data_IF_540780791135
#
_entry.id   IF_540780791135
#
_cell.length_a   1.000
_cell.length_b   1.000
_cell.length_c   1.000
_cell.angle_alpha   90.00
_cell.angle_beta   90.00
_cell.angle_gamma   90.00
#
_symmetry.space_group_name_H-M   'P 1'
#
loop_
_entity.id
_entity.type
_entity.pdbx_description
1 polymer ?
#
# COMPACT_ATOMS: atom_id res chain seq x y z
N UNK A 1 -6.70 11.20 0.68
CA UNK A 1 -7.27 11.63 -0.67
C UNK A 1 -6.43 11.68 -1.51
N UNK A 2 -6.56 11.21 -2.71
CA UNK A 2 -5.30 11.57 -3.95
C UNK A 2 -6.29 12.41 -4.91
N UNK A 3 -6.12 13.57 -4.99
CA UNK A 3 -6.16 14.70 -6.21
C UNK A 3 -5.68 14.00 -7.30
N UNK A 4 -6.11 14.11 -8.53
CA UNK A 4 -5.67 13.38 -9.81
C UNK A 4 -5.89 14.87 -11.06
N UNK A 5 -6.08 15.97 -10.46
CA UNK A 5 -6.15 16.72 -10.96
C UNK A 5 -4.99 17.95 -11.91
N UNK A 6 -4.26 16.77 -12.10
CA UNK A 6 -2.70 17.20 -12.63
C UNK A 6 -1.65 18.29 -11.63
N UNK A 7 -2.02 18.08 -10.82
CA UNK A 7 -1.37 19.44 -9.77
C UNK A 7 -0.29 17.87 -9.34
N UNK A 8 1.16 18.71 -9.25
CA UNK A 8 2.21 18.35 -8.42
C UNK A 8 2.32 17.77 -6.94
N UNK A 9 3.29 17.09 -6.56
CA UNK A 9 3.74 17.03 -5.21
C UNK A 9 4.54 18.54 -4.72
N UNK A 10 3.78 19.47 -3.70
CA UNK A 10 4.53 20.37 -3.01
C UNK A 10 5.60 20.09 -3.04
N UNK A 11 6.66 21.41 -2.89
CA UNK A 11 8.57 21.48 -2.85
C UNK A 11 8.51 21.31 -1.35
N UNK A 12 7.80 21.93 -0.34
CA UNK A 12 7.24 22.19 0.78
C UNK A 12 6.39 21.40 1.72
N UNK A 13 6.50 20.35 1.89
CA UNK A 13 5.71 19.68 2.58
C UNK A 13 5.69 19.31 3.60
N UNK A 14 4.08 19.50 4.48
CA UNK A 14 4.81 19.84 5.99
C UNK A 14 4.66 18.50 6.36
N UNK A 15 4.99 18.02 7.42
CA UNK A 15 5.48 16.53 7.60
C UNK A 15 4.02 16.15 8.20
N UNK A 16 3.01 15.25 7.85
CA UNK A 16 2.01 14.36 8.24
C UNK A 16 2.41 12.76 8.82
N UNK A 17 1.40 12.23 9.25
CA UNK A 17 1.39 10.72 9.69
C UNK A 17 1.12 9.69 8.53
N UNK A 18 0.44 10.07 7.21
CA UNK A 18 -0.26 9.25 5.82
C UNK A 18 0.56 10.10 4.70
N UNK A 19 1.65 11.44 5.16
CA UNK A 19 2.05 11.81 3.56
C UNK A 19 1.15 12.60 2.88
N UNK A 20 1.63 13.32 1.90
CA UNK A 20 0.44 14.19 1.13
C UNK A 20 0.46 12.83 -0.57
N UNK A 21 -0.25 12.66 -0.84
CA UNK A 21 -0.71 11.91 -2.05
C UNK A 21 -1.17 12.78 -3.26
N UNK A 22 -0.27 12.72 -4.53
CA UNK A 22 -0.81 13.02 -5.65
C UNK A 22 -1.17 11.78 -6.91
N UNK A 23 -1.89 12.38 -7.82
CA UNK A 23 -1.79 10.83 -8.38
C UNK A 23 -2.23 11.57 -9.71
N UNK A 24 -1.61 10.73 -11.28
CA UNK A 24 -1.63 10.62 -12.63
C UNK A 24 -2.15 9.56 -13.69
N UNK A 25 -2.49 9.48 -14.54
CA UNK A 25 -2.59 8.92 -15.09
C UNK A 25 -1.50 8.37 -16.15
N UNK A 26 -1.28 7.47 -16.74
CA UNK A 26 -0.18 7.11 -17.67
C UNK A 26 -0.91 5.75 -18.11
N UNK A 27 -1.58 6.28 -19.45
CA UNK A 27 -2.43 5.16 -19.99
C UNK A 27 -3.34 5.29 -19.23
N UNK A 28 -3.45 3.34 -19.12
CA UNK A 28 -4.58 2.81 -18.49
C UNK A 28 -3.83 2.69 -16.61
N UNK A 29 -2.81 3.26 -16.61
CA UNK A 29 -2.52 2.88 -15.16
C UNK A 29 -2.35 4.14 -14.33
N UNK A 30 -3.10 4.45 -13.25
CA UNK A 30 -2.89 5.31 -12.32
C UNK A 30 -1.60 5.67 -11.45
N UNK A 31 -1.10 6.09 -11.02
CA UNK A 31 0.09 6.69 -10.63
C UNK A 31 0.13 6.94 -9.10
N UNK A 32 0.25 7.05 -8.77
CA UNK A 32 0.40 7.46 -7.68
C UNK A 32 1.69 8.09 -6.49
N UNK A 33 1.93 9.24 -6.43
CA UNK A 33 3.23 9.68 -5.59
C UNK A 33 2.83 10.61 -4.31
N UNK A 34 3.30 9.74 -3.32
CA UNK A 34 3.43 10.17 -1.66
C UNK A 34 4.78 10.42 -1.09
N UNK A 35 4.56 11.83 -0.34
CA UNK A 35 5.67 12.16 0.27
C UNK A 35 5.22 12.88 1.62
N UNK A 36 6.43 13.36 2.32
CA UNK A 36 6.25 14.04 3.49
C UNK A 36 5.69 13.46 4.67
N UNK A 37 6.14 12.66 4.67
CA UNK A 37 5.99 11.53 6.50
C UNK A 37 6.52 12.14 7.05
N UNK A 38 5.84 12.06 8.31
CA UNK A 38 6.31 12.08 9.70
C UNK A 38 7.75 11.27 10.23
N UNK A 39 7.92 10.26 9.48
CA UNK A 39 9.14 9.58 10.24
C UNK A 39 9.01 8.71 11.35
N UNK A 40 7.41 8.89 12.14
CA UNK A 40 7.19 8.30 13.23
C UNK A 40 6.14 6.84 13.47
N UNK A 41 6.01 6.17 11.87
CA UNK A 41 5.41 5.43 12.32
C UNK A 41 6.23 3.79 11.20
N UNK A 42 5.47 2.77 11.14
CA UNK A 42 6.30 1.50 11.28
C UNK A 42 5.76 1.59 9.21
N UNK A 43 6.56 1.20 8.29
CA UNK A 43 6.90 0.82 7.10
C UNK A 43 5.35 0.45 6.68
N UNK A 44 5.41 -1.45 7.36
CA UNK A 44 4.65 -2.21 7.29
C UNK A 44 4.56 -2.81 8.57
N UNK A 45 3.72 -3.96 9.04
CA UNK A 45 3.19 -4.79 9.86
C UNK A 45 4.75 -5.39 10.53
N UNK A 46 5.47 -5.54 9.90
CA UNK A 46 6.79 -6.52 10.20
C UNK A 46 7.96 -5.50 11.00
N UNK A 47 7.64 -4.31 11.06
CA UNK A 47 8.24 -3.17 11.78
C UNK A 47 9.29 -2.43 11.04
N UNK A 48 9.59 -2.48 10.34
CA UNK A 48 10.74 -2.26 9.18
C UNK A 48 10.52 -0.18 9.41
N UNK A 49 11.87 0.25 9.74
CA UNK A 49 11.45 1.92 9.94
C UNK A 49 11.55 2.20 8.64
N UNK A 50 11.05 3.21 8.61
CA UNK A 50 11.79 4.30 7.18
C UNK A 50 11.06 5.85 8.12
N UNK A 51 11.54 7.29 7.85
CA UNK A 51 12.00 8.57 7.86
C UNK A 51 11.27 9.08 6.82
N UNK A 52 11.40 10.59 7.55
CA UNK A 52 11.12 11.82 6.95
C UNK A 52 11.00 11.95 5.17
N UNK A 53 12.00 10.92 4.73
CA UNK A 53 12.48 11.48 3.56
C UNK A 53 12.07 9.82 2.51
N UNK A 54 11.07 9.09 3.15
CA UNK A 54 10.45 8.31 2.33
C UNK A 54 9.40 8.57 1.04
N UNK A 55 9.42 8.58 0.09
CA UNK A 55 8.51 8.45 -1.30
C UNK A 55 8.04 7.08 -1.25
N UNK A 56 6.88 6.84 -1.56
CA UNK A 56 5.99 5.84 -2.09
C UNK A 56 5.30 6.52 -3.49
N UNK A 57 5.84 5.47 -4.58
CA UNK A 57 5.19 5.15 -5.81
C UNK A 57 3.98 4.15 -6.11
N UNK A 58 2.85 4.44 -5.66
CA UNK A 58 2.45 3.01 -6.61
C UNK A 58 1.47 3.58 -7.80
N UNK A 59 1.30 2.37 -8.12
CA UNK A 59 1.18 2.06 -10.02
C UNK A 59 0.07 0.83 -9.93
N UNK A 60 -1.37 1.37 -10.27
CA UNK A 60 -2.64 0.56 -10.16
C UNK A 60 -3.05 0.42 -11.34
N UNK A 61 -2.84 -0.93 -12.45
CA UNK A 61 -3.60 -0.78 -13.59
C UNK A 61 -4.60 -2.26 -13.43
N UNK A 62 -5.54 -1.80 -14.26
CA UNK A 62 -6.62 -2.62 -14.53
C UNK A 62 -6.59 -3.53 -15.54
N UNK A 63 -5.78 -4.66 -15.75
CA UNK A 63 -5.69 -5.42 -17.00
C UNK A 63 -6.92 -5.56 -17.63
N UNK A 64 -7.54 -6.38 -16.52
CA UNK A 64 -9.27 -6.90 -17.23
C UNK A 64 -10.40 -6.90 -16.14
N UNK A 65 -11.22 -7.16 -16.66
CA UNK A 65 -12.68 -6.89 -15.10
C UNK A 65 -12.17 -7.32 -14.00
N UNK A 66 -11.82 -8.57 -13.89
CA UNK A 66 -11.24 -9.29 -12.36
C UNK A 66 -10.46 -8.94 -11.46
N UNK A 67 -9.55 -8.42 -12.68
CA UNK A 67 -8.06 -8.15 -12.02
C UNK A 67 -7.30 -6.45 -11.78
N UNK A 68 -6.54 -6.04 -10.71
CA UNK A 68 -5.93 -5.36 -10.46
C UNK A 68 -4.50 -5.00 -9.85
N UNK A 69 -3.33 -4.97 -11.34
CA UNK A 69 -2.37 -4.97 -10.43
C UNK A 69 -1.90 -3.96 -10.24
N UNK A 70 -1.12 -4.10 -8.63
CA UNK A 70 -1.00 -3.01 -8.10
C UNK A 70 0.75 -3.45 -8.01
N UNK A 71 1.36 -2.60 -8.09
CA UNK A 71 2.98 -1.90 -7.87
C UNK A 71 3.54 -1.08 -6.85
N UNK A 72 4.16 -1.36 -5.72
CA UNK A 72 4.61 -0.35 -5.10
C UNK A 72 6.22 0.19 -5.22
N UNK A 73 6.92 0.84 -5.30
CA UNK A 73 8.15 1.61 -4.91
C UNK A 73 8.41 2.47 -3.47
N UNK A 74 9.18 1.93 -2.98
CA UNK A 74 9.53 2.51 -1.34
C UNK A 74 10.73 3.08 -1.95
N UNK A 75 11.31 4.57 -1.68
CA UNK A 75 12.28 4.83 -1.40
C UNK A 75 13.00 5.67 -0.01
N UNK A 76 13.81 5.29 0.24
CA UNK A 76 14.26 6.00 1.69
C UNK A 76 15.77 5.99 1.75
N UNK A 77 16.73 6.93 1.65
CA UNK A 77 17.61 6.63 1.23
C UNK A 77 18.46 6.59 2.72
N UNK A 78 17.77 7.25 3.69
CA UNK A 78 18.17 6.77 5.24
C UNK A 78 18.51 5.62 5.67
N UNK A 79 17.63 4.86 5.32
CA UNK A 79 17.10 3.22 5.55
C UNK A 79 17.93 1.91 4.96
N UNK A 80 17.65 2.42 3.38
CA UNK A 80 17.39 1.71 2.33
C UNK A 80 18.45 2.11 1.21
N UNK A 81 19.38 1.27 1.15
CA UNK A 81 20.52 1.30 0.19
C UNK A 81 19.83 1.31 -1.67
N UNK A 82 19.08 0.60 -1.53
CA UNK A 82 17.96 0.85 -2.99
C UNK A 82 16.93 0.70 -2.75
N UNK A 83 16.12 1.41 -3.63
CA UNK A 83 14.47 1.08 -3.55
C UNK A 83 13.85 0.13 -3.50
N UNK A 84 12.64 -0.41 -2.26
CA UNK A 84 12.04 -1.65 -2.27
C UNK A 84 10.75 -1.88 -2.83
N UNK A 85 10.93 -2.45 -4.03
CA UNK A 85 9.53 -2.87 -4.63
C UNK A 85 8.54 -3.99 -3.86
N UNK A 86 7.69 -3.79 -4.19
CA UNK A 86 6.34 -4.50 -4.57
C UNK A 86 4.89 -5.11 -4.93
N UNK A 87 5.06 -6.30 -5.55
CA UNK A 87 3.83 -6.15 -6.79
C UNK A 87 2.93 -6.85 -5.88
N UNK A 88 1.59 -6.73 -6.51
CA UNK A 88 0.31 -7.85 -6.30
C UNK A 88 -0.75 -7.74 -7.05
N UNK A 89 -1.73 -8.94 -7.35
CA UNK A 89 -2.48 -8.52 -8.11
C UNK A 89 -3.68 -8.98 -7.15
N UNK A 90 -4.97 -7.95 -7.17
CA UNK A 90 -6.64 -8.29 -6.72
C UNK A 90 -6.97 -8.62 -7.50
N UNK A 91 -7.77 -9.89 -6.77
CA UNK A 91 -8.67 -10.44 -7.93
C UNK A 91 -10.36 -9.86 -6.82
N UNK A 92 -10.89 -9.90 -8.07
CA UNK A 92 -12.35 -9.48 -8.11
C UNK A 92 -13.08 -10.48 -7.36
N UNK A 93 -13.64 -10.08 -6.33
CA UNK A 93 -15.06 -11.37 -5.38
C UNK A 93 -15.21 -11.93 -5.89
N UNK A 94 -16.03 -13.30 -6.06
CA UNK A 94 -16.66 -13.72 -6.60
C UNK A 94 -18.15 -13.83 -5.71
N UNK A 95 -19.31 -13.44 -6.61
CA UNK A 95 -20.81 -13.40 -6.07
C UNK A 95 -21.42 -14.45 -5.03
N UNK A 96 -21.48 -13.87 -3.66
CA UNK A 96 -21.91 -14.37 -2.29
C UNK A 96 -20.55 -14.13 -1.54
N UNK A 97 -19.24 -13.59 -1.95
CA UNK A 97 -18.03 -13.19 -0.95
C UNK A 97 -18.39 -12.12 -0.15
N UNK A 98 -18.18 -11.95 1.17
CA UNK A 98 -18.19 -10.24 1.55
C UNK A 98 -16.80 -10.03 2.41
N UNK A 99 -16.84 -8.54 2.20
CA UNK A 99 -15.17 -8.20 2.98
C UNK A 99 -15.88 -8.53 4.64
N UNK A 100 -15.25 -9.27 5.15
CA UNK A 100 -14.92 -9.57 6.59
C UNK A 100 -14.19 -8.65 7.43
N UNK A 101 -14.94 -7.76 8.53
CA UNK A 101 -13.97 -7.24 9.45
C UNK A 101 -12.30 -8.12 9.44
N UNK A 102 -11.25 -7.40 9.20
CA UNK A 102 -10.01 -7.94 9.75
C UNK A 102 -9.77 -6.98 11.00
N UNK A 103 -9.41 -7.98 12.04
CA UNK A 103 -8.60 -7.51 13.30
C UNK A 103 -7.12 -8.12 13.27
N UNK A 104 -6.49 -7.45 13.62
CA UNK A 104 -5.14 -7.68 13.67
C UNK A 104 -4.52 -8.98 14.81
N UNK A 105 -5.40 -8.50 15.81
CA UNK A 105 -5.77 -9.62 17.48
C UNK A 105 -6.28 -10.79 16.66
N UNK A 106 -7.33 -11.11 15.65
CA UNK A 106 -8.24 -11.73 15.98
C UNK A 106 -7.72 -13.59 15.21
N UNK A 107 -7.35 -12.93 14.23
CA UNK A 107 -6.59 -13.60 13.04
C UNK A 107 -5.32 -14.15 12.86
N UNK A 108 -4.98 -14.12 14.24
CA UNK A 108 -3.49 -15.05 14.66
C UNK A 108 -3.80 -16.57 14.84
N UNK A 109 -5.07 -17.29 14.63
CA UNK A 109 -5.37 -18.56 14.57
C UNK A 109 -4.71 -19.31 14.04
N UNK A 110 -4.32 -19.26 12.98
CA UNK A 110 -2.86 -19.99 11.90
C UNK A 110 -1.49 -19.77 12.70
N UNK A 111 -1.00 -20.05 13.51
CA UNK A 111 0.33 -20.43 14.22
C UNK A 111 1.43 -20.81 12.68
N UNK A 112 1.69 -20.01 12.05
CA UNK A 112 3.14 -20.08 11.39
C UNK A 112 1.80 -20.18 9.81
N UNK A 113 0.89 -19.70 9.29
CA UNK A 113 0.04 -20.13 8.55
C UNK A 113 -0.77 -21.38 8.13
N UNK A 114 -0.25 -22.55 9.01
CA UNK A 114 -0.57 -23.97 9.09
C UNK A 114 -1.94 -23.79 10.28
N UNK A 115 -2.90 -23.34 9.05
CA UNK A 115 -4.80 -23.39 9.67
C UNK A 115 -5.15 -24.90 9.40
N UNK A 116 -5.91 -25.16 10.31
CA UNK A 116 -6.63 -26.59 11.02
C UNK A 116 -7.95 -26.33 10.21
N UNK A 117 -8.90 -27.17 10.04
CA UNK A 117 -10.89 -26.62 9.81
C UNK A 117 -11.11 -26.00 10.57
N UNK A 118 -11.09 -26.20 12.17
CA UNK A 118 -11.24 -25.57 12.99
C UNK A 118 -10.97 -24.38 13.64
N UNK A 119 -9.72 -23.70 12.48
CA UNK A 119 -9.50 -22.04 12.68
C UNK A 119 -9.81 -21.57 11.63
N UNK A 120 -10.48 -22.02 10.56
CA UNK A 120 -11.15 -21.31 9.88
C UNK A 120 -12.64 -20.54 9.98
N UNK A 121 -12.71 -19.57 10.01
CA UNK A 121 -13.87 -18.65 10.63
C UNK A 121 -14.98 -19.59 9.64
N UNK A 122 -16.10 -20.02 10.37
CA UNK A 122 -17.56 -20.03 9.81
C UNK A 122 -18.30 -18.38 9.41
#
# INVERSE_FOLDING_TARGET
>A
MVPTDGRTLPKDLDPSWRGTSVGHWEGDTLVIETAGFNGRTWLDTAEHPHSDQLRVTERMARPDYDHINYEVTMEDPKFYSKPLKNARVFVLMKPGQELYEYSCNENNRCEGGNCTPADVQK
#
